data_IF_846084956782
#
_entry.id   IF_846084956782
#
_cell.length_a   1.000
_cell.length_b   1.000
_cell.length_c   1.000
_cell.angle_alpha   90.00
_cell.angle_beta   90.00
_cell.angle_gamma   90.00
#
_symmetry.space_group_name_H-M   'P 1'
#
loop_
_entity.id
_entity.type
_entity.pdbx_description
1 polymer ?
#
# COMPACT_ATOMS: atom_id res chain seq x y z
N UNK A 1 26.09 50.97 0.94
CA UNK A 1 26.24 51.00 2.15
C UNK A 1 26.14 49.31 2.48
N UNK A 2 26.88 48.71 1.50
CA UNK A 2 28.33 47.88 2.50
C UNK A 2 28.15 47.53 3.67
N UNK A 3 28.56 46.06 4.74
CA UNK A 3 28.64 45.70 5.67
C UNK A 3 27.70 44.18 5.98
N UNK A 4 28.57 43.05 5.19
CA UNK A 4 29.80 42.68 5.84
C UNK A 4 29.77 42.37 7.28
N UNK A 5 29.64 41.54 7.82
CA UNK A 5 30.83 40.54 8.80
C UNK A 5 30.85 38.60 8.93
N UNK A 6 32.19 38.90 8.73
CA UNK A 6 32.67 37.68 8.28
C UNK A 6 33.30 37.42 10.01
N UNK A 7 33.15 35.95 10.29
CA UNK A 7 34.70 35.28 11.50
C UNK A 7 34.28 34.08 11.38
N UNK A 8 35.21 33.02 10.31
CA UNK A 8 35.95 32.32 10.12
C UNK A 8 36.41 31.88 11.84
N UNK A 9 36.67 30.34 11.27
CA UNK A 9 37.52 29.68 12.45
C UNK A 9 37.48 27.67 11.92
N UNK A 10 38.58 27.66 11.06
CA UNK A 10 38.66 26.29 10.89
C UNK A 10 39.26 25.56 12.01
N UNK A 11 39.26 24.50 12.52
CA UNK A 11 40.69 23.53 12.77
C UNK A 11 40.23 22.08 12.23
N UNK A 12 41.48 21.57 11.18
CA UNK A 12 41.99 20.37 11.10
C UNK A 12 42.42 19.64 11.77
N UNK A 13 42.00 18.29 11.43
CA UNK A 13 42.91 17.08 11.43
C UNK A 13 42.45 15.47 11.62
N UNK A 14 42.41 15.23 10.72
CA UNK A 14 43.19 13.72 10.44
C UNK A 14 43.08 12.76 11.62
N UNK A 15 42.62 11.82 10.91
CA UNK A 15 43.16 10.28 11.57
C UNK A 15 42.37 9.09 10.56
N UNK A 16 43.04 8.44 10.08
CA UNK A 16 43.11 7.08 9.88
C UNK A 16 41.99 6.24 10.50
N UNK A 17 41.07 5.27 10.33
CA UNK A 17 40.94 3.87 10.81
C UNK A 17 40.45 3.14 9.72
N UNK A 18 41.21 2.63 8.79
CA UNK A 18 40.98 1.00 8.20
C UNK A 18 40.89 0.20 9.55
N UNK A 19 39.74 -0.16 9.66
CA UNK A 19 39.83 -1.56 10.59
C UNK A 19 38.57 -2.60 9.23
N UNK A 20 39.58 -3.57 9.27
CA UNK A 20 38.73 -4.98 8.62
C UNK A 20 37.46 -5.37 9.33
N UNK A 21 36.92 -5.76 8.79
CA UNK A 21 35.21 -6.57 8.95
C UNK A 21 35.02 -7.27 7.97
N UNK A 22 35.25 -8.24 7.37
CA UNK A 22 35.05 -10.14 7.30
C UNK A 22 33.75 -10.05 6.59
N UNK A 23 33.87 -10.75 5.77
CA UNK A 23 32.85 -11.46 4.58
C UNK A 23 32.49 -12.69 5.86
N UNK A 24 30.73 -12.64 5.66
CA UNK A 24 30.21 -13.70 5.27
C UNK A 24 28.70 -13.34 5.47
N UNK A 25 28.01 -13.52 4.71
CA UNK A 25 26.41 -14.05 4.27
C UNK A 25 26.27 -14.98 3.47
N UNK A 26 25.98 -16.23 3.71
CA UNK A 26 25.61 -17.23 3.03
C UNK A 26 24.64 -17.46 2.11
N UNK A 27 24.53 -17.01 0.26
CA UNK A 27 24.06 -16.84 -0.44
C UNK A 27 23.19 -18.71 -0.85
N UNK A 28 22.31 -19.09 -0.17
CA UNK A 28 21.99 -20.34 -0.55
C UNK A 28 20.58 -20.24 -1.41
N UNK A 29 20.58 -20.79 -2.84
CA UNK A 29 19.51 -20.51 -3.78
C UNK A 29 19.30 -21.54 -3.47
N UNK A 30 17.15 -21.63 -3.40
CA UNK A 30 16.67 -23.10 -3.72
C UNK A 30 16.18 -23.17 -4.87
N UNK A 31 17.04 -24.02 -5.37
CA UNK A 31 16.50 -24.82 -7.09
C UNK A 31 14.97 -24.97 -7.20
N UNK A 32 14.15 -24.78 -8.08
CA UNK A 32 12.62 -24.90 -8.16
C UNK A 32 12.62 -24.88 -9.74
N UNK A 33 12.90 -25.99 -10.30
CA UNK A 33 13.06 -27.19 -11.55
C UNK A 33 11.60 -27.78 -11.55
N UNK A 34 10.57 -27.44 -13.10
CA UNK A 34 9.82 -28.08 -13.45
C UNK A 34 8.80 -28.82 -13.28
N UNK A 35 7.37 -28.18 -13.31
CA UNK A 35 5.65 -29.18 -13.24
C UNK A 35 6.18 -29.83 -14.76
N UNK A 36 5.92 -31.02 -14.93
CA UNK A 36 5.62 -32.16 -15.38
C UNK A 36 4.28 -33.05 -15.86
N UNK A 37 3.33 -32.38 -16.06
CA UNK A 37 2.58 -33.44 -15.99
C UNK A 37 2.68 -34.64 -16.83
N UNK A 38 1.47 -36.06 -16.13
CA UNK A 38 1.05 -36.34 -17.06
C UNK A 38 -0.91 -36.60 -16.89
N UNK A 39 -2.31 -36.77 -17.78
CA UNK A 39 -2.53 -37.19 -18.51
C UNK A 39 -2.76 -38.74 -18.50
N UNK A 40 -3.49 -39.26 -18.38
CA UNK A 40 -4.51 -40.30 -19.30
C UNK A 40 -5.04 -41.70 -17.91
N UNK A 41 -6.12 -41.49 -18.43
CA UNK A 41 -7.15 -42.50 -18.03
C UNK A 41 -6.64 -43.98 -19.15
N UNK A 42 -6.59 -45.32 -18.48
CA UNK A 42 -6.76 -46.45 -18.67
C UNK A 42 -7.38 -47.69 -17.69
N UNK A 43 -8.14 -48.13 -18.25
CA UNK A 43 -9.18 -49.35 -17.49
C UNK A 43 -8.30 -50.49 -17.04
N UNK A 44 -8.57 -51.48 -16.15
CA UNK A 44 -8.06 -52.75 -15.80
C UNK A 44 -8.90 -53.30 -15.24
N UNK A 45 -9.76 -53.83 -15.46
CA UNK A 45 -10.55 -55.03 -14.41
C UNK A 45 -9.91 -56.04 -13.79
N UNK A 46 -10.89 -57.01 -12.65
CA UNK A 46 -10.49 -58.05 -12.47
C UNK A 46 -9.41 -58.23 -10.96
N UNK A 47 -9.25 -59.05 -9.93
CA UNK A 47 -10.21 -59.54 -9.22
C UNK A 47 -10.45 -59.53 -8.02
N UNK A 48 -11.59 -59.69 -7.44
CA UNK A 48 -11.77 -59.71 -6.47
C UNK A 48 -11.26 -61.03 -5.09
N UNK A 49 -9.85 -61.10 -4.10
CA UNK A 49 -10.35 -62.11 -3.14
C UNK A 49 -10.73 -61.77 -2.02
N UNK A 50 -12.00 -62.78 -2.07
CA UNK A 50 -13.28 -63.30 -0.70
C UNK A 50 -11.97 -63.47 0.53
N UNK A 51 -12.37 -63.24 1.10
CA UNK A 51 -12.11 -63.95 2.37
C UNK A 51 -12.09 -62.55 4.19
N UNK A 52 -13.22 -62.98 5.11
CA UNK A 52 -13.34 -62.23 5.80
C UNK A 52 -12.56 -62.34 7.08
N UNK A 53 -12.81 -61.16 7.71
CA UNK A 53 -12.55 -61.48 9.28
C UNK A 53 -12.86 -60.53 9.67
N UNK A 54 -13.77 -60.59 10.85
CA UNK A 54 -14.20 -59.75 12.58
C UNK A 54 -14.13 -58.49 12.80
N UNK A 55 -15.13 -58.20 13.07
CA UNK A 55 -14.80 -56.99 13.86
C UNK A 55 -14.53 -57.04 15.02
N UNK A 56 -13.32 -55.87 15.08
CA UNK A 56 -12.80 -55.56 16.36
C UNK A 56 -13.57 -54.33 16.58
N UNK A 57 -14.65 -54.65 18.01
CA UNK A 57 -14.79 -53.00 19.00
C UNK A 57 -14.12 -52.70 19.58
N UNK A 58 -13.15 -51.81 19.08
CA UNK A 58 -12.63 -51.15 19.60
C UNK A 58 -13.57 -50.21 20.11
N UNK A 59 -13.30 -50.05 20.93
CA UNK A 59 -13.95 -48.99 22.45
C UNK A 59 -13.96 -47.65 21.51
N UNK A 60 -14.77 -46.56 21.68
CA UNK A 60 -14.75 -45.26 21.00
C UNK A 60 -13.86 -44.73 21.91
N UNK A 61 -12.89 -43.98 21.30
CA UNK A 61 -12.23 -43.11 21.96
C UNK A 61 -11.48 -41.33 20.24
N UNK A 62 -12.79 -41.28 20.18
CA UNK A 62 -12.82 -40.56 19.28
C UNK A 62 -11.58 -39.25 19.37
N UNK A 63 -10.39 -39.40 18.20
CA UNK A 63 -9.51 -38.13 18.86
C UNK A 63 -9.91 -36.45 18.44
N UNK A 64 -10.23 -36.25 19.93
CA UNK A 64 -10.62 -35.14 20.19
C UNK A 64 -9.31 -34.29 19.54
N UNK A 65 -9.65 -33.53 18.25
CA UNK A 65 -9.02 -32.54 17.84
C UNK A 65 -9.06 -31.17 18.35
N UNK A 66 -8.48 -30.83 18.70
CA UNK A 66 -7.64 -29.60 19.73
C UNK A 66 -8.61 -28.36 19.27
N UNK A 67 -10.07 -28.15 20.14
CA UNK A 67 -10.91 -27.27 19.77
C UNK A 67 -10.71 -25.78 20.38
N UNK A 68 -9.26 -26.03 21.51
CA UNK A 68 -8.51 -24.70 21.71
C UNK A 68 -8.03 -23.16 20.62
N UNK A 69 -6.88 -24.33 19.77
CA UNK A 69 -6.47 -23.09 18.28
C UNK A 69 -7.21 -23.03 17.45
N UNK A 70 -8.62 -23.57 17.15
CA UNK A 70 -9.67 -22.73 16.46
C UNK A 70 -10.23 -22.24 17.23
N UNK A 71 -10.63 -22.21 18.66
CA UNK A 71 -11.43 -21.09 19.17
C UNK A 71 -10.68 -19.73 19.50
N UNK A 72 -9.02 -19.84 19.56
CA UNK A 72 -7.84 -18.94 19.67
C UNK A 72 -8.42 -18.10 18.02
N UNK A 73 -8.33 -18.82 16.82
CA UNK A 73 -8.22 -18.14 15.97
C UNK A 73 -9.30 -17.56 15.10
N UNK A 74 -10.57 -18.20 16.11
CA UNK A 74 -12.21 -17.30 16.01
C UNK A 74 -12.22 -16.19 16.47
N UNK A 75 -11.45 -16.24 17.90
CA UNK A 75 -11.64 -15.01 18.56
C UNK A 75 -10.93 -14.22 17.94
N UNK A 76 -9.80 -14.23 17.43
CA UNK A 76 -8.78 -12.90 16.89
C UNK A 76 -9.50 -12.72 15.57
N UNK A 77 -10.24 -13.40 14.70
CA UNK A 77 -11.14 -12.99 13.73
C UNK A 77 -12.06 -11.72 14.35
N UNK A 78 -12.94 -12.63 15.38
CA UNK A 78 -14.30 -11.84 15.72
C UNK A 78 -14.01 -10.16 16.22
N UNK A 79 -12.35 -10.18 17.16
CA UNK A 79 -12.35 -8.77 17.19
C UNK A 79 -11.91 -8.11 16.18
N UNK A 80 -11.56 -8.20 15.05
CA UNK A 80 -11.53 -7.44 13.77
C UNK A 80 -12.52 -7.10 12.86
N UNK A 81 -13.66 -7.50 13.57
CA UNK A 81 -14.74 -7.92 12.25
C UNK A 81 -16.12 -6.80 13.06
N UNK A 82 -15.61 -6.16 14.14
CA UNK A 82 -17.01 -5.69 14.60
C UNK A 82 -17.59 -4.32 13.59
N UNK A 83 -18.06 -4.78 12.24
CA UNK A 83 -18.69 -4.21 11.19
C UNK A 83 -20.13 -3.26 11.59
N UNK A 84 -19.99 -1.83 11.97
CA UNK A 84 -20.70 -0.62 12.18
C UNK A 84 -22.00 -1.88 11.41
N UNK A 85 -23.26 -2.30 12.15
CA UNK A 85 -24.21 -2.53 11.33
C UNK A 85 -25.54 -1.69 11.50
N UNK A 86 -25.66 -0.68 10.29
CA UNK A 86 -26.75 0.53 9.83
C UNK A 86 -28.20 -0.42 10.05
N UNK A 87 -28.75 -0.27 11.06
CA UNK A 87 -30.10 -0.34 10.82
C UNK A 87 -31.16 0.67 9.93
N UNK A 88 -31.67 -0.12 9.05
CA UNK A 88 -32.63 0.65 8.07
C UNK A 88 -33.52 1.66 9.33
N UNK A 89 -34.03 1.53 10.12
CA UNK A 89 -34.75 2.93 10.82
C UNK A 89 -34.34 3.85 11.31
N UNK A 90 -32.77 3.61 11.53
CA UNK A 90 -31.69 4.86 11.76
C UNK A 90 -31.47 5.96 10.66
N UNK A 91 -31.94 5.24 9.13
CA UNK A 91 -31.26 6.23 8.10
C UNK A 91 -32.81 6.77 7.34
N UNK A 92 -32.09 8.06 7.01
CA UNK A 92 -32.95 8.88 6.35
C UNK A 92 -32.42 9.34 4.76
N UNK A 93 -32.95 8.19 3.74
CA UNK A 93 -32.61 8.36 2.37
C UNK A 93 -33.52 9.49 1.45
N UNK A 94 -33.20 10.24 1.01
CA UNK A 94 -33.39 11.94 -0.03
C UNK A 94 -32.82 11.41 -1.02
N UNK A 95 -33.94 11.58 -2.16
CA UNK A 95 -33.35 11.74 -3.37
C UNK A 95 -33.15 13.09 -4.26
N UNK A 96 -32.19 13.87 -4.58
CA UNK A 96 -32.31 14.91 -5.29
C UNK A 96 -31.26 15.04 -6.99
N UNK A 97 -32.16 16.08 -7.18
CA UNK A 97 -30.94 16.58 -8.56
C UNK A 97 -29.81 16.59 -8.81
N UNK A 98 -28.93 16.11 -9.24
CA UNK A 98 -27.22 16.21 -9.85
C UNK A 98 -26.75 17.59 -9.96
N UNK A 99 -25.77 18.27 -9.03
CA UNK A 99 -25.15 19.56 -9.11
C UNK A 99 -24.00 19.08 -9.98
N UNK A 100 -23.85 20.40 -11.11
CA UNK A 100 -22.38 20.70 -11.62
C UNK A 100 -22.70 20.61 -13.06
N UNK A 101 -21.87 20.84 -14.27
CA UNK A 101 -21.46 20.91 -15.44
C UNK A 101 -22.53 19.23 -16.07
N UNK A 102 -23.00 19.17 -16.20
CA UNK A 102 -23.79 17.94 -16.89
C UNK A 102 -24.99 18.01 -17.48
N UNK A 103 -25.05 16.96 -18.29
CA UNK A 103 -25.82 16.79 -19.37
C UNK A 103 -27.43 16.49 -19.05
N UNK A 104 -28.44 16.38 -20.11
CA UNK A 104 -29.81 16.42 -20.19
C UNK A 104 -30.02 15.31 -18.81
N UNK A 105 -29.14 14.26 -18.78
CA UNK A 105 -29.60 13.40 -17.43
C UNK A 105 -29.33 13.90 -16.04
N UNK A 106 -28.60 14.73 -15.80
CA UNK A 106 -28.05 14.93 -15.03
C UNK A 106 -29.55 16.05 -14.32
N UNK A 107 -29.67 17.29 -15.02
CA UNK A 107 -30.75 18.15 -14.77
C UNK A 107 -32.39 17.06 -14.73
N UNK A 108 -32.54 16.26 -15.07
CA UNK A 108 -33.85 15.62 -15.50
C UNK A 108 -33.77 14.78 -14.49
N UNK A 109 -33.11 13.93 -14.20
CA UNK A 109 -33.02 12.63 -13.60
C UNK A 109 -32.43 12.91 -11.68
N UNK A 110 -33.38 12.52 -10.44
CA UNK A 110 -33.20 12.58 -9.54
C UNK A 110 -32.50 11.19 -8.85
N UNK A 111 -30.94 11.44 -9.44
CA UNK A 111 -29.85 10.40 -9.00
C UNK A 111 -29.27 10.23 -8.24
N UNK A 112 -29.36 11.41 -7.52
CA UNK A 112 -27.71 11.85 -6.54
C UNK A 112 -28.96 11.43 -5.18
N UNK A 113 -28.17 10.62 -3.89
CA UNK A 113 -28.51 10.40 -3.21
C UNK A 113 -28.43 11.33 -1.91
N UNK A 114 -29.05 11.85 -0.92
CA UNK A 114 -28.27 11.80 0.31
C UNK A 114 -28.61 10.78 1.11
N UNK A 115 -27.97 10.67 1.94
CA UNK A 115 -28.23 10.00 3.05
C UNK A 115 -28.05 10.07 4.23
N UNK A 116 -28.55 10.01 5.44
CA UNK A 116 -28.32 10.77 6.64
C UNK A 116 -28.65 9.68 7.92
N UNK A 117 -27.52 9.50 8.47
CA UNK A 117 -28.06 8.74 10.39
C UNK A 117 -28.28 9.68 11.26
N UNK A 118 -29.78 9.47 11.28
CA UNK A 118 -30.32 10.12 12.42
C UNK A 118 -30.03 10.20 13.94
N UNK A 119 -29.42 9.17 14.48
CA UNK A 119 -28.37 9.40 15.73
C UNK A 119 -26.87 10.29 16.10
N UNK A 120 -26.40 10.46 14.69
CA UNK A 120 -25.27 10.77 14.87
C UNK A 120 -25.27 12.26 13.96
N UNK A 121 -25.92 12.40 13.13
CA UNK A 121 -26.63 13.68 12.36
C UNK A 121 -25.38 13.89 11.31
N UNK A 122 -24.68 12.46 11.12
CA UNK A 122 -24.12 12.50 9.86
C UNK A 122 -24.45 12.19 8.78
N UNK A 123 -23.73 13.25 7.45
CA UNK A 123 -24.83 13.25 6.32
C UNK A 123 -23.45 12.70 5.06
N UNK A 124 -23.83 12.02 3.82
CA UNK A 124 -23.37 11.94 2.75
C UNK A 124 -24.24 12.12 1.57
N UNK A 125 -23.36 13.10 0.82
CA UNK A 125 -24.15 13.13 -1.00
C UNK A 125 -23.41 12.06 -1.68
N UNK A 126 -23.84 11.35 -2.66
CA UNK A 126 -23.49 10.66 -3.83
C UNK A 126 -23.98 10.89 -4.82
N UNK A 127 -23.46 11.31 -5.90
CA UNK A 127 -23.41 11.29 -7.20
C UNK A 127 -22.12 10.87 -8.15
N UNK A 128 -21.88 9.37 -8.01
CA UNK A 128 -21.06 9.11 -8.87
C UNK A 128 -21.24 7.94 -10.10
N UNK A 129 -22.37 7.49 -10.16
CA UNK A 129 -23.29 7.04 -11.11
C UNK A 129 -24.43 7.59 -11.93
N UNK A 130 -24.43 7.12 -12.98
CA UNK A 130 -26.08 7.88 -13.35
C UNK A 130 -27.53 6.64 -12.71
N UNK A 131 -27.37 5.82 -12.13
CA UNK A 131 -28.05 4.69 -11.26
C UNK A 131 -28.41 5.19 -10.22
N UNK A 132 -29.39 5.84 -9.00
CA UNK A 132 -29.96 5.49 -7.99
C UNK A 132 -28.95 4.78 -7.05
N UNK A 133 -29.88 3.33 -8.08
CA UNK A 133 -29.26 2.02 -6.81
C UNK A 133 -27.97 2.10 -6.56
N UNK A 134 -27.16 2.25 -7.70
CA UNK A 134 -25.70 2.29 -7.14
C UNK A 134 -25.42 3.31 -6.48
N UNK A 135 -26.07 4.52 -6.57
CA UNK A 135 -25.47 5.87 -5.39
C UNK A 135 -25.65 5.36 -4.33
N UNK A 136 -27.13 4.87 -4.13
CA UNK A 136 -27.35 4.30 -2.52
C UNK A 136 -26.17 3.18 -2.25
N UNK A 137 -26.04 2.37 -2.89
CA UNK A 137 -24.56 1.30 -2.00
C UNK A 137 -23.75 2.01 -2.00
N UNK A 138 -23.18 3.10 -2.37
CA UNK A 138 -22.15 3.72 -2.35
C UNK A 138 -22.31 4.77 -1.52
N UNK A 139 -23.42 5.41 -1.06
CA UNK A 139 -23.69 6.14 -0.40
C UNK A 139 -23.58 5.42 0.87
N UNK A 140 -24.40 4.30 0.98
CA UNK A 140 -24.10 3.24 2.36
C UNK A 140 -22.57 2.95 2.79
N UNK A 141 -21.30 2.63 2.17
CA UNK A 141 -20.42 2.37 2.01
C UNK A 141 -19.93 3.79 2.78
N UNK A 142 -19.96 4.78 1.92
CA UNK A 142 -19.33 5.96 2.66
C UNK A 142 -19.86 6.44 4.10
N UNK A 143 -21.23 5.92 4.45
CA UNK A 143 -21.73 6.04 5.49
C UNK A 143 -21.46 5.78 6.71
N UNK A 144 -20.91 4.37 6.21
CA UNK A 144 -20.33 3.51 7.48
C UNK A 144 -18.91 3.99 7.37
N UNK A 145 -17.89 4.33 6.70
CA UNK A 145 -17.09 4.88 6.72
C UNK A 145 -16.63 5.82 7.60
N UNK A 146 -17.83 7.18 7.22
CA UNK A 146 -17.52 8.12 8.12
C UNK A 146 -17.55 7.81 9.62
N UNK A 147 -19.42 7.32 9.69
CA UNK A 147 -19.72 6.40 11.28
C UNK A 147 -17.98 5.92 12.32
N UNK A 148 -17.24 4.79 11.23
CA UNK A 148 -16.12 4.01 11.33
C UNK A 148 -15.34 5.21 12.15
N UNK A 149 -15.29 6.01 11.48
CA UNK A 149 -14.06 7.30 11.42
C UNK A 149 -14.59 8.25 12.76
N UNK A 150 -15.92 8.80 13.17
CA UNK A 150 -16.96 9.35 14.61
C UNK A 150 -16.63 8.21 15.41
N UNK A 151 -16.33 7.14 16.00
CA UNK A 151 -16.26 6.15 16.69
C UNK A 151 -15.04 6.17 16.97
N UNK A 152 -14.16 5.80 16.37
CA UNK A 152 -12.78 5.03 16.26
C UNK A 152 -11.74 5.90 16.11
N UNK A 153 -12.07 7.34 15.42
CA UNK A 153 -10.92 8.03 14.72
C UNK A 153 -9.61 7.77 14.20
N UNK A 154 -8.33 7.66 14.47
CA UNK A 154 -7.19 7.43 14.00
C UNK A 154 -7.47 5.72 14.10
N UNK A 155 -7.55 5.20 15.16
CA UNK A 155 -7.45 3.65 15.24
C UNK A 155 -8.40 3.22 14.45
N UNK A 156 -9.72 3.47 13.28
CA UNK A 156 -10.52 3.30 12.04
C UNK A 156 -9.17 2.66 10.76
N UNK A 157 -9.75 1.47 10.61
CA UNK A 157 -9.28 0.62 9.48
C UNK A 157 -9.42 2.04 7.88
N UNK A 158 -9.82 2.91 7.93
CA UNK A 158 -10.27 3.94 6.87
C UNK A 158 -8.82 5.02 7.63
N UNK A 159 -8.87 5.37 8.49
CA UNK A 159 -7.96 6.47 9.32
C UNK A 159 -6.27 5.59 8.72
N UNK A 160 -6.01 4.41 9.27
CA UNK A 160 -5.00 3.76 8.68
C UNK A 160 -4.61 3.89 7.45
N UNK A 161 -5.16 3.22 6.40
CA UNK A 161 -5.30 3.12 4.63
C UNK A 161 -4.82 4.60 4.44
N UNK A 162 -5.78 5.91 4.80
CA UNK A 162 -5.18 7.42 4.22
C UNK A 162 -4.25 7.05 5.10
N UNK A 163 -3.62 7.27 6.19
CA UNK A 163 -1.78 7.24 6.45
C UNK A 163 -0.89 6.82 5.74
N UNK A 164 -1.17 5.46 5.39
CA UNK A 164 -0.39 4.78 4.33
C UNK A 164 -0.33 5.09 3.16
N UNK A 165 -1.28 5.50 2.67
CA UNK A 165 -1.66 6.00 1.59
C UNK A 165 -0.89 7.65 1.26
N UNK A 166 -0.77 8.34 2.46
CA UNK A 166 -0.22 9.43 2.52
C UNK A 166 1.17 9.57 2.71
N UNK A 167 1.62 8.35 3.77
CA UNK A 167 3.07 8.27 3.49
C UNK A 167 3.44 7.51 2.40
N UNK A 168 3.00 6.92 1.82
CA UNK A 168 3.74 6.53 0.24
C UNK A 168 3.83 7.79 -0.69
N UNK A 169 3.24 8.40 -0.92
CA UNK A 169 2.99 9.45 -1.77
C UNK A 169 3.55 10.33 -1.21
N UNK A 170 4.01 10.78 0.20
CA UNK A 170 5.02 11.59 0.81
C UNK A 170 7.04 11.60 0.50
N UNK A 171 7.00 9.65 0.67
CA UNK A 171 8.28 8.88 0.58
C UNK A 171 8.18 9.15 -1.01
N UNK A 172 7.39 8.98 -1.96
CA UNK A 172 7.60 9.35 -3.68
C UNK A 172 8.25 10.58 -3.53
N UNK A 173 7.72 11.40 -3.21
CA UNK A 173 7.57 12.74 -3.33
C UNK A 173 9.60 13.32 -2.95
N UNK A 174 9.83 12.34 -1.68
CA UNK A 174 10.82 12.64 -0.98
C UNK A 174 11.94 12.28 -2.16
N UNK A 175 11.79 11.05 -2.69
CA UNK A 175 12.63 10.27 -3.89
C UNK A 175 13.10 11.29 -4.95
N UNK A 176 11.83 11.77 -5.04
CA UNK A 176 11.91 13.00 -6.73
C UNK A 176 12.39 14.04 -6.45
N UNK A 177 12.19 14.15 -5.52
CA UNK A 177 12.92 15.90 -5.10
C UNK A 177 14.38 15.48 -4.98
N UNK A 178 15.10 14.04 -4.41
CA UNK A 178 16.19 13.71 -3.65
C UNK A 178 16.67 13.47 -5.36
N UNK A 179 16.30 12.76 -6.14
CA UNK A 179 16.78 12.72 -7.46
C UNK A 179 17.02 14.08 -8.83
N UNK A 180 16.21 14.77 -8.67
CA UNK A 180 16.13 15.88 -9.38
C UNK A 180 16.93 17.03 -8.17
N UNK A 181 17.59 16.78 -7.24
CA UNK A 181 18.73 17.74 -6.33
C UNK A 181 19.91 16.98 -7.10
N UNK A 182 19.80 15.87 -7.42
CA UNK A 182 21.17 14.97 -7.50
C UNK A 182 21.36 15.84 -8.83
N UNK A 183 20.70 15.06 -9.80
CA UNK A 183 21.06 15.47 -11.70
C UNK A 183 21.38 16.96 -11.16
N UNK A 184 20.96 18.12 -10.38
CA UNK A 184 21.20 19.22 -10.92
C UNK A 184 22.56 19.54 -10.79
N UNK A 185 23.00 18.97 -9.55
CA UNK A 185 23.80 19.13 -8.51
C UNK A 185 25.14 18.21 -9.82
N UNK A 186 25.05 17.30 -10.50
CA UNK A 186 26.25 16.40 -10.90
C UNK A 186 26.40 17.45 -12.81
N UNK A 187 25.15 18.10 -13.08
CA UNK A 187 25.29 18.90 -14.35
C UNK A 187 25.73 20.24 -13.95
N UNK A 188 25.76 20.85 -12.87
CA UNK A 188 26.43 22.06 -12.33
C UNK A 188 27.76 21.70 -12.18
N UNK A 189 27.91 20.48 -11.24
CA UNK A 189 29.92 19.94 -12.08
C UNK A 189 30.15 19.40 -13.16
N UNK A 190 29.77 19.21 -13.73
CA UNK A 190 29.52 19.22 -14.99
C UNK A 190 30.34 20.40 -16.18
N UNK A 191 29.58 21.09 -15.81
CA UNK A 191 29.84 22.67 -16.18
C UNK A 191 31.03 23.46 -15.51
N UNK A 192 31.26 22.85 -14.53
CA UNK A 192 32.72 23.49 -14.03
C UNK A 192 33.71 22.83 -14.41
N UNK A 193 33.75 21.76 -14.38
CA UNK A 193 34.86 20.30 -14.97
C UNK A 193 34.67 20.96 -16.67
N UNK A 194 33.87 21.37 -17.20
CA UNK A 194 33.95 21.78 -18.60
C UNK A 194 34.62 23.34 -18.61
N UNK A 195 33.87 24.30 -17.92
CA UNK A 195 35.00 25.40 -17.58
C UNK A 195 36.50 25.48 -17.32
N UNK A 196 36.88 24.68 -16.49
CA UNK A 196 38.20 24.45 -16.28
C UNK A 196 39.19 23.72 -17.24
N UNK A 197 38.62 23.12 -18.00
CA UNK A 197 39.40 22.39 -18.99
C UNK A 197 39.76 23.32 -20.34
N UNK A 198 38.69 24.52 -20.45
CA UNK A 198 38.94 25.65 -21.33
C UNK A 198 40.31 26.51 -20.99
N UNK A 199 40.17 26.51 -19.71
CA UNK A 199 41.07 27.59 -19.30
C UNK A 199 42.69 27.20 -19.58
N UNK A 200 43.14 25.08 -19.53
CA UNK A 200 44.39 24.89 -19.58
C UNK A 200 44.61 24.81 -20.83
N UNK A 201 43.97 25.68 -22.26
CA UNK A 201 44.36 25.09 -23.57
C UNK A 201 45.23 26.27 -24.07
N UNK A 202 44.68 27.70 -23.41
CA UNK A 202 45.59 29.00 -23.95
C UNK A 202 47.36 29.32 -23.21
N UNK A 203 47.38 28.61 -22.29
CA UNK A 203 48.80 28.71 -22.57
C UNK A 203 50.25 28.31 -22.41
N UNK A 204 50.08 27.71 -23.92
CA UNK A 204 51.13 27.78 -25.09
C UNK A 204 51.53 28.97 -25.47
N UNK A 205 52.25 29.70 -24.05
CA UNK A 205 53.59 30.65 -24.83
C UNK A 205 54.34 30.37 -25.85
N UNK A 206 54.33 30.29 -27.13
CA UNK A 206 55.33 30.17 -28.10
C UNK A 206 56.71 31.01 -27.45
N UNK A 207 57.51 30.06 -27.66
CA UNK A 207 59.06 30.20 -27.38
C UNK A 207 59.64 30.01 -28.64
N UNK A 208 60.55 31.18 -29.46
CA UNK A 208 61.13 30.78 -30.47
C UNK A 208 62.61 29.97 -29.98
N UNK A 209 63.05 29.11 -30.25
CA UNK A 209 64.14 28.86 -30.31
C UNK A 209 65.24 29.50 -31.71
N UNK A 210 65.97 30.05 -31.00
CA UNK A 210 67.73 30.54 -31.45
C UNK A 210 68.15 29.42 -31.89
#
# INVERSE_FOLDING_TARGET
MMGLFVFSGKVMNTLRCLFSLSHQICLKRPHNSHRVFPTLYKKKLLSFPSRGATLCSTSDKSPEEPESVLKQQMSKLQVEHMSIELREHDLEEKFIRGGGPGGQSINKTESCVVLVHKPTGIWVKCQESRSQFRNRQIARQRLKEKIDLHYRGEESKVAQKIAKIRARKANRRKKAIKKHYKSKKEREQSDDESVQGMFEQDDVWFIPKE
#
